data_IF_997580439019
#
_entry.id   IF_997580439019
#
_cell.length_a   1.000
_cell.length_b   1.000
_cell.length_c   1.000
_cell.angle_alpha   90.00
_cell.angle_beta   90.00
_cell.angle_gamma   90.00
#
_symmetry.space_group_name_H-M   'P 1'
#
loop_
_entity.id
_entity.type
_entity.pdbx_description
1 polymer ?
#
# COMPACT_ATOMS: atom_id res chain seq x y z
N UNK A 1 16.70 -73.90 -37.45
CA UNK A 1 16.66 -72.06 -38.20
C UNK A 1 14.51 -72.09 -37.36
N UNK A 2 14.98 -72.82 -36.04
CA UNK A 2 13.65 -71.86 -35.10
C UNK A 2 14.37 -71.48 -33.88
N UNK A 3 15.59 -71.39 -33.22
CA UNK A 3 16.35 -70.79 -32.39
C UNK A 3 16.76 -69.19 -32.83
N UNK A 4 16.85 -68.93 -33.92
CA UNK A 4 17.70 -68.06 -34.52
C UNK A 4 16.33 -66.90 -34.77
N UNK A 5 15.28 -67.20 -34.78
CA UNK A 5 13.57 -66.27 -34.71
C UNK A 5 13.26 -65.62 -33.67
N UNK A 6 13.41 -66.70 -32.21
CA UNK A 6 13.29 -66.15 -30.90
C UNK A 6 13.95 -64.84 -30.31
N UNK A 7 15.60 -65.23 -30.84
CA UNK A 7 16.35 -64.32 -30.26
C UNK A 7 16.23 -62.85 -30.57
N UNK A 8 15.64 -62.49 -31.90
CA UNK A 8 15.29 -61.46 -32.69
C UNK A 8 14.16 -60.95 -32.54
N UNK A 9 13.17 -61.58 -31.67
CA UNK A 9 11.58 -61.08 -30.75
C UNK A 9 12.06 -60.66 -29.37
N UNK A 10 13.07 -60.88 -28.76
CA UNK A 10 13.46 -60.26 -27.09
C UNK A 10 14.42 -59.29 -27.13
N UNK A 11 15.15 -59.16 -28.15
CA UNK A 11 15.91 -57.44 -28.81
C UNK A 11 14.94 -56.27 -29.19
N UNK A 12 13.95 -56.38 -29.70
CA UNK A 12 12.73 -55.41 -30.04
C UNK A 12 12.39 -54.48 -28.99
N UNK A 13 12.10 -55.62 -27.93
CA UNK A 13 11.26 -55.00 -26.62
C UNK A 13 12.24 -53.99 -25.67
N UNK A 14 13.66 -53.74 -25.69
CA UNK A 14 14.37 -53.53 -25.16
C UNK A 14 14.67 -51.97 -25.16
N UNK A 15 14.01 -52.04 -26.77
CA UNK A 15 14.12 -50.73 -27.38
C UNK A 15 13.95 -49.35 -27.05
N UNK A 16 12.68 -49.76 -26.02
CA UNK A 16 11.63 -48.16 -26.08
C UNK A 16 11.64 -48.48 -24.14
N UNK A 17 12.88 -48.27 -23.61
CA UNK A 17 12.90 -47.63 -22.08
C UNK A 17 13.12 -45.88 -22.41
N UNK A 18 12.52 -44.96 -22.94
CA UNK A 18 12.77 -44.13 -22.87
C UNK A 18 13.32 -43.62 -21.28
N UNK A 19 14.24 -43.15 -21.00
CA UNK A 19 14.42 -42.68 -19.88
C UNK A 19 13.83 -41.60 -19.62
N UNK A 20 13.31 -41.53 -17.98
CA UNK A 20 12.41 -40.03 -17.15
C UNK A 20 13.69 -39.84 -17.20
N UNK A 21 14.33 -38.81 -17.75
CA UNK A 21 15.50 -37.88 -17.39
C UNK A 21 14.37 -36.59 -17.58
N UNK A 22 14.60 -36.01 -16.38
CA UNK A 22 14.23 -34.57 -16.22
C UNK A 22 14.56 -33.78 -17.09
N UNK A 23 13.38 -32.72 -17.80
CA UNK A 23 13.63 -31.92 -18.76
C UNK A 23 14.24 -30.53 -18.34
N UNK A 24 14.89 -29.48 -19.13
CA UNK A 24 15.52 -28.56 -18.28
C UNK A 24 13.74 -27.36 -18.25
N UNK A 25 12.93 -27.97 -18.70
CA UNK A 25 11.81 -27.18 -18.26
C UNK A 25 11.18 -27.85 -17.43
N UNK A 26 11.63 -28.97 -17.19
CA UNK A 26 10.93 -29.14 -15.82
C UNK A 26 11.72 -29.04 -14.37
N UNK A 27 12.85 -28.30 -14.69
CA UNK A 27 13.94 -28.16 -14.01
C UNK A 27 13.28 -26.83 -13.62
N UNK A 28 13.40 -25.92 -14.63
CA UNK A 28 13.35 -24.31 -14.39
C UNK A 28 12.12 -24.12 -13.40
N UNK A 29 10.39 -25.42 -14.08
CA UNK A 29 9.84 -24.93 -13.44
C UNK A 29 10.06 -25.28 -11.79
N UNK A 30 10.39 -26.50 -11.42
CA UNK A 30 10.66 -26.95 -10.11
C UNK A 30 11.29 -26.15 -9.21
N UNK A 31 12.33 -25.43 -9.69
CA UNK A 31 12.76 -24.45 -9.35
C UNK A 31 12.41 -23.19 -8.85
N UNK A 32 11.58 -22.38 -10.05
CA UNK A 32 10.66 -21.32 -10.15
C UNK A 32 10.01 -21.06 -8.96
N UNK A 33 9.09 -22.51 -8.77
CA UNK A 33 8.01 -23.28 -7.79
C UNK A 33 8.60 -23.13 -6.51
N UNK A 34 9.84 -23.41 -6.23
CA UNK A 34 10.48 -23.60 -4.81
C UNK A 34 10.52 -22.55 -4.21
N UNK A 35 11.35 -21.10 -5.51
CA UNK A 35 11.54 -20.20 -5.06
C UNK A 35 10.21 -19.01 -4.72
N UNK A 36 9.42 -19.42 -5.43
CA UNK A 36 8.48 -18.85 -5.24
C UNK A 36 7.39 -18.51 -4.15
N UNK A 37 7.19 -20.18 -3.64
CA UNK A 37 6.62 -20.69 -2.23
C UNK A 37 7.58 -20.09 -1.06
N UNK A 38 9.41 -20.31 -1.30
CA UNK A 38 9.73 -20.02 -0.11
C UNK A 38 9.41 -18.69 0.11
N UNK A 39 9.20 -17.58 -0.75
CA UNK A 39 9.17 -16.09 -0.67
C UNK A 39 8.00 -15.88 -0.01
N UNK A 40 6.92 -16.43 -0.66
CA UNK A 40 5.81 -16.27 -0.31
C UNK A 40 5.38 -16.66 1.26
N UNK A 41 5.88 -17.88 2.02
CA UNK A 41 6.30 -18.36 3.15
C UNK A 41 7.12 -17.39 4.00
N UNK A 42 8.16 -17.01 3.79
CA UNK A 42 8.77 -16.15 3.86
C UNK A 42 7.74 -14.81 4.69
N UNK A 43 7.19 -14.12 3.46
CA UNK A 43 6.34 -12.74 3.48
C UNK A 43 5.54 -13.47 5.45
N UNK A 44 4.85 -14.64 5.02
CA UNK A 44 3.35 -15.25 6.09
C UNK A 44 4.07 -14.94 6.99
N UNK A 45 5.33 -15.81 7.28
CA UNK A 45 6.43 -16.25 8.78
C UNK A 45 6.60 -14.44 9.28
N UNK A 46 7.08 -13.52 8.42
CA UNK A 46 6.78 -12.19 8.72
C UNK A 46 5.71 -11.37 9.32
N UNK A 47 5.21 -11.12 8.52
CA UNK A 47 3.43 -10.94 9.12
C UNK A 47 3.67 -11.48 10.54
N UNK A 48 3.53 -12.75 10.64
CA UNK A 48 2.77 -13.37 11.74
C UNK A 48 3.78 -13.02 12.84
N UNK A 49 5.31 -12.92 12.90
CA UNK A 49 5.90 -12.46 13.94
C UNK A 49 5.62 -10.57 14.29
N UNK A 50 5.27 -9.63 13.52
CA UNK A 50 5.76 -8.48 13.28
C UNK A 50 4.49 -7.90 13.73
N UNK A 51 3.45 -8.54 12.87
CA UNK A 51 1.77 -7.60 13.30
C UNK A 51 1.58 -7.31 14.55
N UNK A 52 1.47 -6.36 15.25
CA UNK A 52 0.79 -5.50 16.73
C UNK A 52 -0.85 -5.40 16.52
N UNK A 53 -1.29 -5.49 15.39
CA UNK A 53 -2.28 -5.62 15.45
C UNK A 53 -2.81 -3.55 15.57
N UNK A 54 -2.20 -2.57 15.30
CA UNK A 54 -2.37 -1.49 15.18
C UNK A 54 -1.54 -1.23 13.38
N UNK A 55 -2.66 -0.48 12.96
CA UNK A 55 -2.48 -0.47 11.27
C UNK A 55 -1.27 0.86 11.50
N UNK A 56 -1.17 1.54 12.45
CA UNK A 56 -0.61 2.89 12.56
C UNK A 56 0.85 2.41 12.40
N UNK A 57 0.86 1.18 13.46
CA UNK A 57 2.41 0.66 13.25
C UNK A 57 2.71 -0.44 12.73
N UNK A 58 1.99 -0.89 12.15
CA UNK A 58 2.05 -1.97 11.63
C UNK A 58 2.80 -1.83 9.44
N UNK A 59 2.41 -0.52 9.56
CA UNK A 59 2.16 0.36 7.47
C UNK A 59 3.79 -0.43 7.28
N UNK A 60 4.68 -0.27 7.99
CA UNK A 60 5.65 -0.45 7.26
C UNK A 60 6.43 -1.99 6.80
N UNK A 61 5.95 -2.95 8.15
CA UNK A 61 5.85 -4.62 7.82
C UNK A 61 4.92 -4.70 6.64
N UNK A 62 3.73 -3.95 6.52
CA UNK A 62 2.84 -4.68 5.07
C UNK A 62 3.43 -3.93 4.33
N UNK A 63 4.33 -3.14 4.00
CA UNK A 63 4.96 -2.68 2.54
C UNK A 63 5.83 -3.39 2.33
N UNK A 64 7.13 -3.70 3.28
CA UNK A 64 7.56 -4.94 2.95
C UNK A 64 7.18 -6.66 2.97
N UNK A 65 5.55 -6.64 3.30
CA UNK A 65 5.38 -8.01 3.15
C UNK A 65 5.23 -7.99 1.46
N UNK A 66 4.30 -6.58 1.08
CA UNK A 66 3.87 -6.57 -0.11
C UNK A 66 4.84 -6.32 -1.58
N UNK A 67 6.49 -6.17 -1.18
CA UNK A 67 7.62 -6.00 -1.69
C UNK A 67 7.82 -7.64 -2.55
N UNK A 68 7.50 -8.44 -0.93
CA UNK A 68 8.35 -9.68 -1.21
C UNK A 68 7.31 -10.42 -1.89
N UNK A 69 5.64 -10.51 -1.58
CA UNK A 69 4.97 -10.90 -2.84
C UNK A 69 5.10 -10.37 -3.94
N UNK A 70 5.20 -9.06 -4.39
CA UNK A 70 6.18 -8.74 -5.63
C UNK A 70 6.97 -9.30 -6.24
N UNK A 71 8.34 -9.79 -5.44
CA UNK A 71 8.77 -10.52 -6.15
C UNK A 71 8.95 -12.04 -6.00
N UNK A 72 8.00 -12.96 -5.35
CA UNK A 72 7.65 -13.97 -5.42
C UNK A 72 6.90 -13.88 -6.86
N UNK A 73 6.10 -13.19 -7.39
CA UNK A 73 5.63 -12.90 -8.44
C UNK A 73 6.82 -13.18 -9.89
N UNK A 74 7.99 -11.75 -9.69
CA UNK A 74 8.36 -11.63 -10.46
C UNK A 74 9.86 -12.85 -10.67
N UNK A 75 9.76 -13.92 -9.72
CA UNK A 75 10.28 -15.01 -10.23
C UNK A 75 9.86 -15.97 -11.05
N UNK A 76 8.14 -16.17 -11.12
CA UNK A 76 7.22 -16.74 -11.68
C UNK A 76 7.72 -16.02 -13.51
N UNK A 77 7.60 -14.93 -13.26
CA UNK A 77 7.69 -14.18 -14.69
C UNK A 77 9.22 -14.64 -15.32
N UNK A 78 10.13 -14.05 -14.73
CA UNK A 78 11.29 -14.26 -15.44
C UNK A 78 11.71 -15.92 -15.48
N UNK A 79 10.99 -17.13 -14.95
CA UNK A 79 10.76 -18.15 -15.75
C UNK A 79 10.24 -18.34 -16.47
N UNK A 80 9.19 -17.56 -17.51
CA UNK A 80 8.09 -17.52 -18.09
C UNK A 80 6.72 -18.20 -17.85
N UNK A 81 6.34 -18.52 -16.58
CA UNK A 81 5.44 -19.23 -16.18
C UNK A 81 4.33 -18.39 -16.09
N UNK A 82 3.60 -18.61 -16.68
CA UNK A 82 2.03 -17.80 -16.61
C UNK A 82 1.07 -18.47 -16.00
N UNK A 83 0.15 -17.76 -15.78
CA UNK A 83 -1.23 -18.45 -14.74
C UNK A 83 -1.23 -19.54 -13.59
N UNK A 84 -0.06 -19.77 -13.00
CA UNK A 84 0.16 -19.99 -12.05
C UNK A 84 0.31 -19.27 -10.42
N UNK A 85 -0.73 -19.16 -9.68
CA UNK A 85 -1.28 -19.04 -8.55
C UNK A 85 -1.19 -19.82 -6.85
N UNK A 86 -0.33 -19.85 -6.62
CA UNK A 86 -0.35 -20.52 -5.48
C UNK A 86 -1.34 -20.64 -4.64
N UNK A 87 -1.83 -21.44 -4.02
CA UNK A 87 -3.37 -21.38 -2.89
C UNK A 87 -2.24 -20.25 -1.30
N UNK A 88 -1.27 -20.66 -1.43
CA UNK A 88 -0.69 -19.95 -0.08
C UNK A 88 -0.34 -18.39 -0.74
N UNK A 89 -0.37 -18.10 -2.12
CA UNK A 89 -0.09 -16.30 -2.71
C UNK A 89 -1.45 -16.10 -2.72
N UNK A 90 -2.44 -16.97 -3.10
CA UNK A 90 -4.17 -16.20 -2.47
C UNK A 90 -4.33 -15.54 -1.73
N UNK A 91 -4.13 -17.11 -0.55
CA UNK A 91 -3.87 -16.45 0.84
C UNK A 91 -3.30 -15.13 1.38
N UNK A 92 -2.48 -15.09 1.33
CA UNK A 92 -1.27 -13.79 1.43
C UNK A 92 -1.99 -13.02 0.87
N UNK A 93 -2.13 -12.55 -0.50
CA UNK A 93 -2.99 -11.73 -1.27
C UNK A 93 -4.66 -11.01 -0.57
N UNK A 94 -5.05 -11.74 -0.04
CA UNK A 94 -6.57 -11.71 0.35
C UNK A 94 -6.29 -11.06 1.69
N UNK A 95 -5.07 -11.63 2.66
CA UNK A 95 -4.79 -11.01 4.04
C UNK A 95 -4.45 -9.84 3.22
N UNK A 96 -3.33 -9.61 2.87
CA UNK A 96 -2.99 -7.80 2.54
C UNK A 96 -4.04 -6.90 2.47
N UNK A 97 -4.96 -7.64 1.16
CA UNK A 97 -6.19 -6.99 0.84
C UNK A 97 -6.93 -6.28 1.86
N UNK A 98 -7.46 -6.76 2.77
CA UNK A 98 -7.58 -6.36 3.85
C UNK A 98 -7.27 -5.44 4.68
N UNK A 99 -5.79 -5.21 4.99
CA UNK A 99 -5.39 -4.11 5.35
C UNK A 99 -5.01 -3.49 4.66
N UNK A 100 -5.48 -3.40 2.99
CA UNK A 100 -5.41 -1.93 2.19
C UNK A 100 -6.66 -1.55 2.14
N UNK A 101 -7.88 -2.03 2.65
CA UNK A 101 -9.31 -1.64 3.25
C UNK A 101 -8.89 -0.93 4.31
N UNK A 102 -8.39 -1.32 5.32
CA UNK A 102 -8.43 -0.57 6.71
C UNK A 102 -7.27 0.62 6.33
N UNK A 103 -6.11 0.26 5.41
CA UNK A 103 -5.57 1.71 5.44
C UNK A 103 -6.40 3.09 4.37
N UNK A 104 -7.61 2.69 3.80
CA UNK A 104 -7.88 3.74 3.36
C UNK A 104 -9.38 4.18 4.19
N UNK A 105 -9.67 3.60 5.54
CA UNK A 105 -10.06 3.84 6.46
C UNK A 105 -9.36 4.98 7.10
N UNK A 106 -8.17 4.39 7.63
CA UNK A 106 -7.58 5.39 8.29
C UNK A 106 -7.23 6.88 7.26
N UNK A 107 -6.64 6.23 6.35
CA UNK A 107 -6.26 7.73 5.23
C UNK A 107 -7.17 8.77 5.41
N UNK A 108 -8.79 7.97 4.91
CA UNK A 108 -9.69 9.03 5.28
C UNK A 108 -10.14 9.87 6.42
N UNK A 109 -9.74 9.44 7.76
CA UNK A 109 -9.69 10.14 8.70
C UNK A 109 -8.61 10.86 8.89
N UNK A 110 -7.74 10.27 8.85
CA UNK A 110 -6.27 10.99 8.63
C UNK A 110 -6.62 12.60 7.81
N UNK A 111 -6.91 12.25 6.73
CA UNK A 111 -7.78 13.32 5.70
C UNK A 111 -8.96 14.66 6.40
N UNK A 112 -9.43 13.74 7.14
CA UNK A 112 -10.68 15.07 7.85
C UNK A 112 -10.16 15.14 9.16
N UNK A 113 -9.23 14.66 9.83
CA UNK A 113 -8.32 15.64 10.83
C UNK A 113 -7.63 16.48 10.40
N UNK A 114 -6.93 16.27 9.58
CA UNK A 114 -6.01 17.30 8.64
C UNK A 114 -7.17 18.40 8.73
N UNK A 115 -8.11 18.56 7.78
CA UNK A 115 -8.57 19.42 7.69
C UNK A 115 -9.50 20.30 8.67
N UNK A 116 -10.13 19.71 9.81
CA UNK A 116 -10.36 19.90 10.80
C UNK A 116 -9.30 20.50 12.03
N UNK A 117 -8.32 20.24 11.67
CA UNK A 117 -7.11 21.06 12.57
C UNK A 117 -6.96 22.37 11.52
N UNK A 118 -6.69 22.07 10.21
CA UNK A 118 -6.68 23.61 9.78
C UNK A 118 -7.54 24.42 9.44
N UNK A 119 -9.11 23.95 10.20
CA UNK A 119 -10.40 25.01 10.54
C UNK A 119 -9.99 25.41 11.47
N UNK A 120 -9.60 24.87 12.91
CA UNK A 120 -8.96 25.35 14.23
C UNK A 120 -7.86 26.23 14.24
N UNK A 121 -6.74 26.22 13.49
CA UNK A 121 -5.71 26.81 12.98
C UNK A 121 -6.31 28.26 12.68
N UNK A 122 -6.81 28.24 11.34
CA UNK A 122 -7.74 29.27 10.74
C UNK A 122 -8.69 29.87 11.68
N UNK A 123 -9.49 30.06 12.61
CA UNK A 123 -10.35 30.30 13.58
C UNK A 123 -9.72 30.89 14.51
N UNK A 124 -8.68 30.05 14.71
CA UNK A 124 -7.44 30.92 15.99
C UNK A 124 -7.08 31.78 15.82
N UNK A 125 -6.38 32.53 14.14
CA UNK A 125 -5.50 33.32 14.02
C UNK A 125 -6.83 34.14 13.42
N UNK A 126 -7.84 33.91 13.03
CA UNK A 126 -9.10 34.97 12.84
C UNK A 126 -9.92 35.94 14.76
N UNK A 127 -9.90 35.23 15.63
CA UNK A 127 -10.18 35.29 16.34
C UNK A 127 -8.55 35.80 17.34
N UNK A 128 -7.58 36.03 16.84
CA UNK A 128 -6.62 37.12 17.21
C UNK A 128 -6.53 38.44 17.14
N UNK A 129 -6.73 38.80 18.37
CA UNK A 129 -7.06 40.41 19.35
C UNK A 129 -5.85 41.28 17.38
N UNK A 130 -6.43 42.05 16.93
CA UNK A 130 -5.35 43.15 16.39
C UNK A 130 -5.29 44.07 17.24
N UNK A 131 -3.57 44.30 17.69
CA UNK A 131 -3.35 45.10 18.41
C UNK A 131 -3.68 46.58 18.22
N UNK A 132 -3.77 47.41 18.96
CA UNK A 132 -4.30 49.26 18.70
C UNK A 132 -3.63 49.80 17.84
N UNK A 133 -3.90 50.27 17.02
CA UNK A 133 -2.76 51.22 15.71
C UNK A 133 -2.55 52.42 15.79
N UNK A 134 -1.93 52.38 17.46
CA UNK A 134 -1.32 53.54 18.36
C UNK A 134 0.14 53.04 18.89
N UNK A 135 0.40 51.76 19.01
CA UNK A 135 1.31 51.88 19.91
C UNK A 135 2.40 50.23 19.87
N UNK A 136 3.21 50.13 19.21
CA UNK A 136 4.23 48.89 19.04
C UNK A 136 3.53 47.64 18.59
N UNK A 137 3.72 47.31 17.50
CA UNK A 137 2.98 46.41 16.75
C UNK A 137 4.12 45.17 16.71
N UNK A 138 5.16 45.23 17.76
CA UNK A 138 6.52 44.26 18.12
C UNK A 138 6.35 42.73 18.13
N UNK A 139 4.85 41.92 18.46
CA UNK A 139 3.99 40.82 18.85
C UNK A 139 3.24 40.02 18.23
N UNK A 140 2.80 40.66 17.16
CA UNK A 140 1.89 39.83 16.41
C UNK A 140 2.36 39.01 15.79
N UNK A 141 3.04 39.75 14.49
CA UNK A 141 4.03 38.78 13.35
C UNK A 141 4.89 37.42 14.53
N UNK A 142 5.34 37.39 15.24
CA UNK A 142 5.87 36.78 15.94
C UNK A 142 5.21 35.78 16.60
N UNK A 143 3.88 36.14 16.80
CA UNK A 143 2.89 35.22 17.56
C UNK A 143 1.75 34.30 16.19
N UNK A 144 1.95 35.02 15.12
CA UNK A 144 1.84 34.33 13.86
C UNK A 144 2.91 33.38 13.44
N UNK A 145 3.84 33.53 13.18
CA UNK A 145 4.56 33.32 12.94
C UNK A 145 5.16 31.74 14.15
N UNK A 146 4.79 31.95 15.27
CA UNK A 146 5.10 30.80 16.46
C UNK A 146 4.05 29.81 16.17
N UNK A 147 2.47 30.39 16.10
CA UNK A 147 1.51 29.54 15.55
C UNK A 147 1.32 28.73 14.27
N UNK A 148 1.93 29.70 13.38
CA UNK A 148 1.78 28.83 11.94
C UNK A 148 3.10 27.56 12.23
N UNK A 149 4.40 27.72 12.90
CA UNK A 149 5.24 26.26 13.02
C UNK A 149 4.21 25.25 13.72
N UNK A 150 3.59 25.83 15.24
CA UNK A 150 3.01 24.86 16.32
C UNK A 150 1.54 23.85 15.02
N UNK A 151 0.95 24.71 14.35
CA UNK A 151 0.40 24.16 13.21
C UNK A 151 0.53 23.28 12.45
N UNK A 152 2.00 23.94 11.66
CA UNK A 152 2.77 22.57 11.06
C UNK A 152 3.15 21.12 11.51
N UNK A 153 3.74 21.77 12.75
CA UNK A 153 4.39 20.83 13.36
C UNK A 153 3.51 19.73 14.23
N UNK A 154 1.87 20.20 14.42
CA UNK A 154 0.83 19.19 14.62
C UNK A 154 -0.01 18.66 13.54
N UNK A 155 0.27 19.41 12.39
CA UNK A 155 -0.25 18.73 11.26
C UNK A 155 0.51 17.51 10.74
N UNK A 156 1.82 17.56 10.78
CA UNK A 156 2.59 16.37 10.26
C UNK A 156 2.76 15.70 10.92
N UNK A 157 2.80 15.66 12.62
CA UNK A 157 2.74 14.14 13.52
C UNK A 157 1.43 13.94 13.29
N UNK A 158 0.38 14.26 13.30
CA UNK A 158 -1.09 13.69 13.81
C UNK A 158 -0.71 13.04 12.85
N UNK A 159 -0.97 13.87 11.31
CA UNK A 159 -1.63 13.62 9.77
C UNK A 159 -0.94 13.33 8.50
N UNK A 160 -0.19 14.15 8.37
CA UNK A 160 0.66 13.96 6.65
C UNK A 160 1.91 12.99 6.93
N UNK A 161 2.51 12.55 7.95
CA UNK A 161 3.47 11.59 8.29
C UNK A 161 2.99 10.43 7.69
N UNK A 162 1.78 10.15 8.81
CA UNK A 162 0.77 8.87 8.23
C UNK A 162 0.50 8.81 7.12
N UNK A 163 -0.20 9.72 6.71
CA UNK A 163 -0.77 9.29 5.29
C UNK A 163 0.00 9.55 3.94
N UNK A 164 1.62 9.71 4.05
CA UNK A 164 2.65 9.24 3.22
C UNK A 164 2.93 8.08 3.37
N UNK A 165 2.82 7.52 4.29
CA UNK A 165 3.23 6.29 4.86
C UNK A 165 2.24 5.31 4.07
N UNK A 166 0.98 5.70 4.27
CA UNK A 166 -0.40 4.80 4.11
C UNK A 166 -0.37 5.23 2.28
N UNK A 167 0.21 6.51 1.76
CA UNK A 167 -0.09 6.29 0.00
C UNK A 167 1.34 5.12 -0.40
N UNK A 168 2.23 4.95 0.27
CA UNK A 168 2.49 3.67 0.06
C UNK A 168 2.18 2.55 -0.06
N UNK A 169 1.97 2.49 1.21
CA UNK A 169 1.26 1.00 1.46
C UNK A 169 0.31 0.59 0.20
N UNK A 170 -0.45 1.68 -0.20
CA UNK A 170 -1.88 1.02 -1.35
C UNK A 170 -1.10 1.61 -2.42
N UNK A 171 -0.23 1.60 -2.96
CA UNK A 171 0.37 0.78 -4.25
C UNK A 171 0.44 -0.20 -4.75
N UNK A 172 0.20 0.02 -6.29
CA UNK A 172 -0.44 -1.25 -6.67
C UNK A 172 -1.66 -1.64 -6.20
N UNK A 173 -2.10 -1.50 -5.76
CA UNK A 173 -3.88 -1.27 -5.76
C UNK A 173 -4.60 -1.35 -6.75
N UNK A 174 -4.90 -1.76 -7.42
CA UNK A 174 -5.76 -1.58 -8.53
C UNK A 174 -7.64 -1.00 -8.14
N UNK A 175 -7.56 -0.22 -7.45
CA UNK A 175 -9.46 -0.07 -7.10
C UNK A 175 -9.31 1.46 -7.05
N UNK A 176 -10.53 1.94 -7.55
CA UNK A 176 -10.73 3.35 -7.98
C UNK A 176 -10.79 4.65 -6.89
N UNK A 177 -11.17 3.94 -5.65
CA UNK A 177 -11.69 4.71 -4.39
C UNK A 177 -9.90 4.68 -3.38
N UNK A 178 -9.07 3.51 -3.47
CA UNK A 178 -7.76 3.49 -3.15
C UNK A 178 -7.02 4.78 -4.39
N UNK A 179 -7.06 4.76 -5.40
CA UNK A 179 -6.46 5.78 -6.47
C UNK A 179 -6.77 7.31 -5.93
N UNK A 180 -8.29 7.21 -5.81
CA UNK A 180 -8.73 8.51 -5.18
C UNK A 180 -8.28 9.08 -4.40
N UNK A 181 -7.99 8.00 -3.00
CA UNK A 181 -7.58 8.74 -1.40
C UNK A 181 -5.91 9.01 -2.05
N UNK A 182 -5.11 8.27 -2.38
CA UNK A 182 -4.22 8.16 -2.85
C UNK A 182 -4.00 10.04 -3.37
N UNK A 183 -5.05 9.82 -4.59
CA UNK A 183 -4.56 11.27 -5.04
C UNK A 183 -4.57 12.90 -3.87
N UNK A 184 -5.75 11.98 -2.87
CA UNK A 184 -5.64 13.06 -1.91
C UNK A 184 -4.93 13.69 -1.20
N UNK A 185 -4.29 12.47 -0.79
CA UNK A 185 -2.74 12.53 -0.14
C UNK A 185 -1.61 12.90 -0.30
N UNK A 186 -1.72 12.96 -1.92
CA UNK A 186 -0.34 13.43 -2.81
C UNK A 186 -0.24 14.77 -2.58
N UNK A 187 -1.70 15.51 -2.74
CA UNK A 187 -1.91 17.24 -3.20
C UNK A 187 -2.29 17.58 -1.61
N UNK A 188 -1.98 17.02 -0.67
CA UNK A 188 -2.96 17.33 1.16
C UNK A 188 -2.64 18.62 1.24
N UNK A 189 -1.24 19.16 0.89
CA UNK A 189 -0.45 20.37 1.80
C UNK A 189 -0.92 21.59 0.93
N UNK A 190 -1.22 21.22 -0.45
CA UNK A 190 -1.52 22.05 -1.73
C UNK A 190 -3.23 22.70 -0.87
N UNK A 191 -3.50 21.15 -1.09
CA UNK A 191 -5.47 21.41 -1.02
C UNK A 191 -5.53 22.29 0.53
N UNK A 192 -5.05 22.08 2.01
CA UNK A 192 -4.93 22.55 3.21
C UNK A 192 -4.61 24.21 3.07
N UNK A 193 -4.06 24.81 2.18
CA UNK A 193 -3.26 25.72 1.62
C UNK A 193 -4.18 26.87 1.39
N UNK A 194 -5.02 26.05 0.43
CA UNK A 194 -6.32 26.70 -0.30
C UNK A 194 -7.42 26.68 0.34
N UNK A 195 -7.45 25.53 1.25
CA UNK A 195 -8.77 25.92 2.64
C UNK A 195 -8.50 27.13 3.69
N UNK A 196 -7.41 27.30 3.78
CA UNK A 196 -7.08 28.76 5.07
C UNK A 196 -7.55 29.64 4.35
N UNK A 197 -7.31 29.97 2.72
CA UNK A 197 -7.06 30.97 2.01
C UNK A 197 -8.59 31.31 1.13
N UNK A 198 -9.94 30.33 0.85
CA UNK A 198 -10.97 30.49 0.03
C UNK A 198 -12.21 29.36 0.47
N UNK A 199 -12.69 30.22 1.35
CA UNK A 199 -13.88 30.14 2.15
C UNK A 199 -14.80 29.24 1.17
N UNK A 200 -15.17 28.96 -0.48
CA UNK A 200 -15.59 28.32 -1.40
C UNK A 200 -14.94 27.18 -1.40
N UNK A 201 -13.89 26.78 -2.10
CA UNK A 201 -12.83 25.45 -1.77
C UNK A 201 -12.71 24.88 -0.57
N UNK A 202 -12.88 25.63 0.46
CA UNK A 202 -13.39 25.23 1.82
C UNK A 202 -14.39 24.31 1.67
N UNK A 203 -15.71 24.66 1.22
CA UNK A 203 -16.58 24.05 1.65
C UNK A 203 -16.79 22.85 0.16
N UNK A 204 -16.44 22.98 -1.04
CA UNK A 204 -16.02 21.85 -1.69
C UNK A 204 -14.79 20.70 -1.51
N UNK A 205 -13.80 21.06 -0.32
CA UNK A 205 -13.14 20.68 0.37
C UNK A 205 -13.85 19.06 0.98
N UNK A 206 -14.74 19.59 1.70
CA UNK A 206 -15.71 19.11 2.53
C UNK A 206 -16.42 18.04 2.03
N UNK A 207 -16.90 18.35 1.18
CA UNK A 207 -17.93 17.69 0.26
C UNK A 207 -17.09 16.66 -0.44
N UNK A 208 -15.88 16.67 -0.98
CA UNK A 208 -15.30 15.44 -1.62
C UNK A 208 -14.61 14.69 -0.72
N UNK A 209 -14.36 15.18 0.70
CA UNK A 209 -13.94 14.13 2.12
C UNK A 209 -15.40 13.18 2.04
N UNK A 210 -16.44 13.76 2.39
CA UNK A 210 -17.63 13.50 2.07
C UNK A 210 -17.96 12.16 1.44
N UNK A 211 -17.70 12.65 -0.39
CA UNK A 211 -18.02 11.71 -0.92
C UNK A 211 -16.98 10.35 -1.18
N UNK A 212 -15.64 10.62 -0.75
CA UNK A 212 -14.73 9.90 -0.45
C UNK A 212 -15.24 8.86 0.51
N UNK A 213 -15.59 8.88 1.68
CA UNK A 213 -15.91 8.46 3.10
C UNK A 213 -17.46 7.68 2.34
N UNK A 214 -18.30 8.31 1.70
CA UNK A 214 -19.55 7.22 0.89
C UNK A 214 -18.84 6.30 0.10
N UNK A 215 -18.12 6.70 -0.72
CA UNK A 215 -17.68 5.63 -1.41
C UNK A 215 -16.86 4.74 -1.18
N UNK A 216 -16.10 4.64 0.37
CA UNK A 216 -15.73 3.75 1.34
C UNK A 216 -16.79 2.87 1.72
N UNK A 217 -17.71 3.10 2.37
CA UNK A 217 -18.83 2.85 3.17
C UNK A 217 -19.96 1.37 1.77
N UNK A 218 -19.64 1.43 0.68
CA UNK A 218 -20.39 1.13 -0.50
C UNK A 218 -19.68 -0.41 -0.98
N UNK A 219 -18.06 -0.15 -0.37
CA UNK A 219 -17.25 -1.28 -1.17
C UNK A 219 -16.66 -2.33 0.23
#
# INVERSE_FOLDING_TARGET
MRLLITILFLSAVAGCSKRNDITDSQIRYTTAINEHNSIVSKANNYLDKNLVGDLRLDIAHLIYAKELVHHAEKVLEHAKITGVKSEKLKALTSRLSQYDKDAQVLAIELLNASFKKTLEFKQTVNDMPLAPVGGASLHSKSMIDYLGEEYNNSLDKCCLTPLKDIEILLRGVNDETAWAIKKKIVNVENQLSHVLTNSEYQKDYAIQLMALNDALAVN
#
